data_IF_410028533190
#
_entry.id   IF_410028533190
#
_cell.length_a   1.000
_cell.length_b   1.000
_cell.length_c   1.000
_cell.angle_alpha   90.00
_cell.angle_beta   90.00
_cell.angle_gamma   90.00
#
_symmetry.space_group_name_H-M   'P 1'
#
loop_
_entity.id
_entity.type
_entity.pdbx_description
1 polymer ?
#
# COMPACT_ATOMS: atom_id res chain seq x y z
N UNK A 1 16.33 -5.84 13.28
CA UNK A 1 15.91 -4.96 14.33
C UNK A 1 14.87 -5.72 14.74
N UNK A 2 14.27 -5.53 16.09
CA UNK A 2 13.79 -6.03 17.25
C UNK A 2 11.85 -5.49 17.29
N UNK A 3 11.05 -6.01 17.57
CA UNK A 3 9.36 -5.72 17.15
C UNK A 3 9.10 -4.54 17.35
N UNK A 4 9.43 -4.53 18.73
CA UNK A 4 9.08 -2.84 19.85
C UNK A 4 9.65 -1.46 18.95
N UNK A 5 10.86 -1.35 18.49
CA UNK A 5 11.59 -0.86 17.87
C UNK A 5 11.07 -0.76 16.60
N UNK A 6 10.40 -1.78 15.70
CA UNK A 6 9.91 -1.98 14.15
C UNK A 6 8.66 -1.09 14.83
N UNK A 7 8.29 -0.97 15.70
CA UNK A 7 6.43 -0.45 15.87
C UNK A 7 6.68 0.75 16.20
N UNK A 8 7.44 1.13 17.00
CA UNK A 8 7.36 2.43 17.52
C UNK A 8 8.37 3.54 16.81
N UNK A 9 9.27 3.25 15.64
CA UNK A 9 10.84 3.77 15.04
C UNK A 9 9.62 3.83 13.19
N UNK A 10 9.28 3.15 12.86
CA UNK A 10 8.54 2.60 11.61
C UNK A 10 7.90 4.28 10.82
N UNK A 11 8.38 4.67 9.76
CA UNK A 11 8.32 5.67 9.12
C UNK A 11 8.15 5.54 7.60
N UNK A 12 7.26 5.69 6.56
CA UNK A 12 7.52 5.82 5.24
C UNK A 12 8.10 6.74 4.57
N UNK A 13 9.27 6.59 3.42
CA UNK A 13 9.91 7.03 3.00
C UNK A 13 9.08 6.95 1.49
N UNK A 14 9.54 8.17 0.68
CA UNK A 14 8.88 8.49 -0.76
C UNK A 14 10.27 8.55 -1.54
N UNK A 15 11.36 8.07 -1.60
CA UNK A 15 12.90 8.23 -1.91
C UNK A 15 13.33 6.98 -2.15
N UNK A 16 12.92 6.13 -3.01
CA UNK A 16 13.24 4.19 -2.99
C UNK A 16 14.02 4.49 -4.59
N UNK A 17 14.94 3.47 -3.96
CA UNK A 17 15.72 3.24 -5.61
C UNK A 17 15.94 1.37 -5.58
N UNK A 18 16.78 0.90 -6.49
CA UNK A 18 17.10 -0.40 -6.37
C UNK A 18 17.89 -0.56 -5.67
N UNK A 19 18.21 -1.48 -4.93
CA UNK A 19 17.26 -2.97 -5.32
C UNK A 19 16.07 -2.71 -4.60
N UNK A 20 14.78 -3.73 -5.00
CA UNK A 20 13.38 -4.09 -4.49
C UNK A 20 13.80 -5.42 -3.73
N UNK A 21 12.55 -5.87 -3.08
CA UNK A 21 12.82 -6.96 -2.47
C UNK A 21 12.67 -8.36 -3.73
N UNK A 22 13.57 -9.10 -3.40
CA UNK A 22 13.82 -10.42 -4.40
C UNK A 22 12.65 -10.96 -3.92
N UNK A 23 12.02 -12.25 -5.02
CA UNK A 23 10.98 -13.18 -4.53
C UNK A 23 11.32 -13.75 -3.16
N UNK A 24 12.30 -14.69 -2.67
CA UNK A 24 12.14 -14.91 -1.32
C UNK A 24 11.62 -14.02 -0.64
N UNK A 25 11.84 -12.62 -0.25
CA UNK A 25 11.84 -11.31 0.20
C UNK A 25 10.42 -11.20 0.23
N UNK A 26 9.88 -11.22 -0.67
CA UNK A 26 8.33 -11.04 -1.50
C UNK A 26 7.46 -11.58 -0.53
N UNK A 27 7.93 -13.05 -0.36
CA UNK A 27 7.02 -14.37 -0.18
C UNK A 27 7.23 -14.10 1.74
N UNK A 28 8.23 -13.65 2.02
CA UNK A 28 8.15 -13.16 3.27
C UNK A 28 7.24 -11.89 4.15
N UNK A 29 7.39 -10.75 3.02
CA UNK A 29 5.98 -9.99 3.17
C UNK A 29 4.52 -10.29 3.42
N UNK A 30 4.90 -10.85 2.25
CA UNK A 30 3.11 -12.20 2.26
C UNK A 30 2.65 -12.60 3.25
N UNK A 31 3.88 -13.43 3.54
CA UNK A 31 3.11 -14.03 5.05
C UNK A 31 2.68 -13.47 6.03
N UNK A 32 3.91 -12.06 6.01
CA UNK A 32 3.78 -11.23 7.10
C UNK A 32 1.72 -10.69 7.10
N UNK A 33 1.81 -9.93 5.57
CA UNK A 33 0.59 -9.50 5.42
C UNK A 33 -0.42 -10.43 5.22
N UNK A 34 -0.76 -11.66 5.35
CA UNK A 34 -1.72 -12.61 5.48
C UNK A 34 -1.69 -13.36 6.91
N UNK A 35 -1.27 -12.53 8.48
CA UNK A 35 -1.59 -12.61 9.84
C UNK A 35 -2.47 -11.65 9.82
N UNK A 36 -2.92 -10.54 9.04
CA UNK A 36 -3.85 -9.51 9.68
C UNK A 36 -4.73 -9.84 10.27
N UNK A 37 -5.45 -9.22 11.56
CA UNK A 37 -6.57 -9.72 11.96
C UNK A 37 -7.96 -9.35 11.14
N UNK A 38 -8.76 -10.82 10.91
CA UNK A 38 -9.61 -10.86 10.09
C UNK A 38 -10.67 -11.55 10.49
N UNK A 39 -11.68 -10.77 10.93
CA UNK A 39 -13.11 -11.48 11.06
C UNK A 39 -13.95 -12.28 9.95
N UNK A 40 -13.78 -13.26 10.59
CA UNK A 40 -14.73 -14.76 9.34
C UNK A 40 -13.89 -15.06 8.69
N UNK A 41 -12.16 -15.24 8.99
CA UNK A 41 -11.19 -15.83 8.26
C UNK A 41 -11.07 -15.57 6.17
N UNK A 42 -12.05 -14.41 6.17
CA UNK A 42 -12.31 -14.03 4.69
C UNK A 42 -11.41 -14.10 3.18
N UNK A 43 -10.46 -13.73 4.32
CA UNK A 43 -8.45 -12.92 3.15
C UNK A 43 -9.33 -11.73 2.36
N UNK A 44 -10.07 -11.24 2.70
CA UNK A 44 -10.71 -10.07 1.71
C UNK A 44 -9.89 -9.03 1.27
N UNK A 45 -8.26 -9.38 0.40
CA UNK A 45 -7.37 -8.69 -0.40
C UNK A 45 -7.05 -9.19 -1.49
N UNK A 46 -6.47 -8.42 -2.29
CA UNK A 46 -5.94 -9.24 -3.58
C UNK A 46 -4.34 -8.32 -3.50
N UNK A 47 -2.96 -9.05 -3.84
CA UNK A 47 -2.25 -7.94 -3.78
C UNK A 47 -1.53 -8.08 -5.26
N UNK A 48 -1.33 -6.85 -6.74
CA UNK A 48 -0.91 -6.65 -7.85
C UNK A 48 0.77 -6.40 -7.52
N UNK A 49 1.35 -7.17 -8.02
CA UNK A 49 3.15 -6.74 -7.45
C UNK A 49 3.06 -6.41 -9.30
N UNK A 50 4.01 -4.90 -9.08
CA UNK A 50 4.63 -4.15 -10.13
C UNK A 50 5.85 -4.05 -10.54
N UNK A 51 7.06 -4.29 -10.88
CA UNK A 51 7.81 -3.59 -11.35
C UNK A 51 8.55 -3.67 -12.60
N UNK A 52 9.43 -3.52 -12.85
CA UNK A 52 10.04 -3.61 -14.43
C UNK A 52 8.80 -2.65 -15.64
N UNK A 53 8.83 -3.64 -16.07
CA UNK A 53 8.35 -3.51 -17.60
C UNK A 53 6.46 -2.72 -17.08
N UNK A 54 5.72 -3.26 -16.17
CA UNK A 54 4.45 -2.96 -15.30
C UNK A 54 4.55 -2.39 -15.13
N UNK A 55 5.48 -1.31 -14.31
CA UNK A 55 5.55 0.18 -14.21
C UNK A 55 4.95 1.35 -14.75
N UNK A 56 5.60 1.11 -16.24
CA UNK A 56 4.81 1.67 -17.39
C UNK A 56 3.18 1.86 -17.68
N UNK A 57 2.90 0.35 -17.81
CA UNK A 57 1.53 0.03 -17.61
C UNK A 57 0.67 0.93 -16.21
N UNK A 58 1.45 0.88 -15.07
CA UNK A 58 0.60 1.37 -13.85
C UNK A 58 0.35 2.91 -14.09
N UNK A 59 2.17 3.69 -14.71
CA UNK A 59 1.88 5.18 -15.24
C UNK A 59 0.47 5.10 -16.10
N UNK A 60 0.03 4.68 -16.90
CA UNK A 60 -1.04 4.33 -17.91
C UNK A 60 -1.94 4.76 -17.53
N UNK A 61 -2.43 3.74 -16.64
CA UNK A 61 -3.49 3.49 -15.65
C UNK A 61 -4.04 4.60 -14.82
N UNK A 62 -2.96 5.04 -14.11
CA UNK A 62 -2.67 6.38 -13.58
C UNK A 62 -2.93 7.56 -14.41
N UNK A 63 -2.73 7.62 -15.61
CA UNK A 63 -2.59 9.23 -16.24
C UNK A 63 -4.79 9.26 -16.69
N UNK A 64 -4.94 7.66 -17.54
CA UNK A 64 -6.12 7.71 -17.63
C UNK A 64 -7.38 8.17 -16.55
N UNK A 65 -7.10 7.47 -14.80
CA UNK A 65 -7.58 7.99 -13.97
C UNK A 65 -8.11 9.46 -13.96
N UNK A 66 -6.23 10.03 -14.01
CA UNK A 66 -6.57 11.55 -14.09
C UNK A 66 -7.51 12.20 -15.33
N UNK A 67 -7.39 12.00 -16.29
CA UNK A 67 -8.13 12.05 -17.54
C UNK A 67 -9.80 11.79 -17.15
N UNK A 68 -9.96 11.09 -16.64
CA UNK A 68 -11.17 10.36 -16.23
C UNK A 68 -12.35 11.29 -14.89
N UNK A 69 -11.56 11.69 -14.24
CA UNK A 69 -11.82 12.59 -13.12
C UNK A 69 -11.36 14.22 -13.13
N UNK A 70 -11.30 14.78 -14.27
CA UNK A 70 -10.87 15.80 -14.39
C UNK A 70 -9.21 16.27 -13.59
N UNK A 71 -8.56 15.58 -12.77
CA UNK A 71 -7.49 16.23 -11.82
C UNK A 71 -6.75 17.25 -12.20
N UNK A 72 -6.61 17.86 -13.22
CA UNK A 72 -5.87 18.67 -13.54
C UNK A 72 -4.12 18.44 -14.21
N UNK A 73 -3.27 19.19 -14.38
CA UNK A 73 -2.07 18.83 -15.33
C UNK A 73 -1.15 18.90 -14.35
N UNK A 74 -1.47 19.67 -12.93
CA UNK A 74 -0.36 18.71 -12.14
C UNK A 74 -0.31 17.31 -11.63
N UNK A 75 -1.61 17.12 -11.90
CA UNK A 75 -2.13 15.34 -11.39
C UNK A 75 -1.68 14.63 -12.19
N UNK A 76 -1.62 14.81 -13.52
CA UNK A 76 -0.79 14.08 -14.90
C UNK A 76 0.53 14.28 -14.96
N UNK A 77 1.15 15.26 -14.57
CA UNK A 77 2.61 15.47 -14.46
C UNK A 77 3.09 14.31 -12.89
N UNK A 78 2.50 14.46 -11.96
CA UNK A 78 2.45 13.42 -10.57
C UNK A 78 2.48 11.52 -11.45
N UNK A 79 1.11 11.87 -11.89
CA UNK A 79 0.89 10.20 -12.66
C UNK A 79 2.22 9.94 -13.10
N UNK A 80 2.56 10.54 -14.15
CA UNK A 80 4.16 10.35 -15.17
C UNK A 80 5.09 10.18 -14.56
N UNK A 81 5.17 10.57 -13.49
CA UNK A 81 6.96 9.73 -12.44
C UNK A 81 6.01 8.88 -11.44
N UNK A 82 5.02 8.89 -11.29
CA UNK A 82 4.50 8.06 -9.80
C UNK A 82 5.13 6.59 -9.79
N UNK A 83 4.43 6.07 -10.63
CA UNK A 83 5.08 4.61 -10.96
C UNK A 83 6.84 4.48 -10.77
N UNK A 84 7.60 5.65 -11.40
CA UNK A 84 8.87 5.19 -11.55
C UNK A 84 9.87 5.62 -10.06
N UNK A 85 9.11 6.46 -9.25
CA UNK A 85 9.62 6.75 -7.87
C UNK A 85 10.14 5.83 -7.00
N UNK A 86 9.85 3.89 -7.59
CA UNK A 86 10.13 3.07 -6.66
C UNK A 86 9.96 1.92 -7.63
N UNK A 87 11.31 1.10 -7.62
CA UNK A 87 11.90 0.22 -7.88
C UNK A 87 10.83 -0.85 -8.33
N UNK A 88 9.79 -1.28 -7.42
CA UNK A 88 8.15 -1.86 -6.95
C UNK A 88 7.45 -1.47 -6.59
N UNK A 89 6.01 -1.45 -7.05
CA UNK A 89 4.84 -1.20 -6.74
C UNK A 89 4.04 -2.58 -6.22
N UNK A 90 3.07 -2.17 -4.95
CA UNK A 90 2.27 -3.29 -4.62
C UNK A 90 0.77 -2.68 -4.76
N UNK A 91 -0.29 -3.57 -5.35
CA UNK A 91 -1.67 -2.57 -5.58
C UNK A 91 -2.00 -3.31 -4.39
N UNK A 92 -3.33 -2.80 -3.85
CA UNK A 92 -3.91 -3.26 -2.43
C UNK A 92 -5.45 -3.34 -2.74
N UNK A 93 -6.11 -4.30 -3.30
CA UNK A 93 -7.01 -4.44 -3.25
C UNK A 93 -8.40 -4.72 -2.52
N UNK A 94 -9.05 -4.31 -1.60
CA UNK A 94 -9.76 -4.81 -0.78
C UNK A 94 -11.09 -5.79 -1.47
N UNK A 95 -10.94 -7.15 -0.93
CA UNK A 95 -11.87 -8.33 -1.97
C UNK A 95 -12.96 -7.81 -0.77
N UNK A 96 -14.20 -6.88 -1.28
CA UNK A 96 -15.22 -6.85 -0.18
C UNK A 96 -16.67 -7.98 -0.87
N UNK A 97 -17.18 -8.32 -0.18
CA UNK A 97 -18.01 -9.96 0.09
C UNK A 97 -19.42 -8.83 1.04
N UNK A 98 -20.46 -8.12 0.17
CA UNK A 98 -21.51 -7.57 1.05
C UNK A 98 -22.80 -8.32 1.34
N UNK A 99 -22.41 -9.92 0.87
CA UNK A 99 -23.42 -11.26 1.21
C UNK A 99 -23.26 -11.52 2.79
N UNK A 100 -22.03 -11.35 3.34
CA UNK A 100 -21.82 -11.52 4.38
C UNK A 100 -22.04 -10.82 5.79
N UNK A 101 -23.67 -10.55 5.90
CA UNK A 101 -24.48 -9.61 7.08
C UNK A 101 -23.63 -10.09 8.29
N UNK A 102 -22.52 -11.21 9.00
CA UNK A 102 -21.88 -11.01 10.50
C UNK A 102 -20.38 -10.56 10.32
N UNK A 103 -20.21 -10.30 8.97
CA UNK A 103 -18.67 -9.18 8.36
C UNK A 103 -18.95 -8.27 7.75
N UNK A 104 -19.12 -7.16 8.59
CA UNK A 104 -19.35 -5.48 7.96
C UNK A 104 -18.73 -4.81 7.01
N UNK A 105 -19.07 -4.43 5.68
CA UNK A 105 -17.83 -4.19 4.73
C UNK A 105 -16.47 -3.33 5.23
N UNK A 106 -16.89 -2.37 6.00
CA UNK A 106 -15.43 -1.74 6.74
C UNK A 106 -14.73 -2.52 7.58
N UNK A 107 -15.05 -4.10 8.10
CA UNK A 107 -14.61 -4.66 8.96
C UNK A 107 -13.52 -5.46 7.60
N UNK A 108 -13.98 -5.76 6.55
CA UNK A 108 -12.97 -6.64 5.39
C UNK A 108 -12.18 -5.30 4.71
N UNK A 109 -12.75 -4.35 4.98
CA UNK A 109 -12.01 -2.89 4.39
C UNK A 109 -10.54 -2.90 5.12
N UNK A 110 -10.43 -2.61 6.80
CA UNK A 110 -9.87 -2.82 7.56
C UNK A 110 -9.01 -4.30 8.07
N UNK A 111 -9.39 -5.02 7.48
CA UNK A 111 -8.51 -6.23 7.34
C UNK A 111 -7.88 -6.19 5.95
N UNK A 112 -8.13 -5.87 5.20
CA UNK A 112 -7.27 -5.57 4.28
C UNK A 112 -5.91 -4.49 4.24
N UNK A 113 -6.66 -3.00 5.09
CA UNK A 113 -5.87 -1.89 5.16
C UNK A 113 -4.54 -2.65 6.51
N UNK A 114 -4.76 -3.58 7.34
CA UNK A 114 -4.03 -4.16 8.59
C UNK A 114 -3.17 -5.30 7.61
N UNK A 115 -3.27 -5.75 6.34
CA UNK A 115 -2.61 -6.65 5.95
C UNK A 115 -1.47 -6.01 5.07
N UNK A 116 -2.15 -4.58 4.60
CA UNK A 116 -1.17 -3.22 3.78
C UNK A 116 -0.09 -3.05 4.39
N UNK A 117 -0.33 -2.76 5.95
CA UNK A 117 0.60 -2.46 6.87
C UNK A 117 1.61 -3.30 7.13
N UNK A 118 0.79 -4.18 7.11
CA UNK A 118 2.19 -6.02 7.74
C UNK A 118 3.24 -5.93 6.26
N UNK A 119 2.39 -5.56 5.26
CA UNK A 119 3.66 -5.69 4.47
C UNK A 119 5.07 -4.28 4.62
N UNK A 120 4.04 -3.17 4.86
CA UNK A 120 5.01 -2.06 5.06
C UNK A 120 5.89 -2.61 6.26
N UNK A 121 5.62 -2.83 7.30
CA UNK A 121 6.48 -3.52 8.61
C UNK A 121 7.04 -4.63 8.07
N UNK A 122 6.46 -5.87 7.60
CA UNK A 122 7.87 -6.61 6.86
C UNK A 122 8.84 -6.21 5.97
N UNK A 123 8.19 -5.19 5.06
CA UNK A 123 9.41 -4.47 4.10
C UNK A 123 10.46 -4.00 4.87
N UNK A 124 10.68 -3.54 5.78
CA UNK A 124 11.38 -2.61 6.47
C UNK A 124 11.97 -3.17 7.83
N UNK A 125 11.55 -4.57 8.08
CA UNK A 125 12.08 -5.41 8.79
C UNK A 125 12.96 -5.91 8.41
N UNK A 126 12.92 -6.49 6.80
CA UNK A 126 13.94 -6.68 5.69
C UNK A 126 15.29 -5.54 5.08
N UNK A 127 14.96 -4.47 5.44
CA UNK A 127 15.85 -3.07 5.37
C UNK A 127 15.35 -2.45 4.10
N UNK A 128 14.04 -2.43 3.75
CA UNK A 128 13.37 -2.18 2.77
C UNK A 128 12.76 -1.11 3.13
N UNK A 129 12.77 0.53 2.64
CA UNK A 129 12.04 1.74 3.12
C UNK A 129 10.52 1.47 2.08
N UNK A 130 9.34 1.95 2.32
CA UNK A 130 8.23 2.06 1.63
C UNK A 130 7.31 3.39 2.30
N UNK A 131 6.08 3.55 1.26
CA UNK A 131 5.03 4.36 1.25
C UNK A 131 4.25 4.20 0.72
N UNK A 132 2.92 4.01 1.54
CA UNK A 132 1.38 3.98 0.97
C UNK A 132 0.92 5.21 0.57
N UNK A 133 0.71 5.31 -0.77
CA UNK A 133 0.47 6.40 -1.78
C UNK A 133 -1.24 5.98 -2.00
N UNK A 134 -2.49 6.89 -2.02
CA UNK A 134 -3.68 6.56 -2.23
C UNK A 134 -4.02 7.94 -2.89
N UNK A 135 -5.11 7.96 -3.10
CA UNK A 135 -5.56 9.40 -3.81
C UNK A 135 -6.65 8.88 -4.88
N UNK A 136 -7.39 10.43 -5.35
CA UNK A 136 -8.74 9.99 -6.14
C UNK A 136 -8.56 9.19 -7.53
N UNK A 137 -7.20 9.10 -8.10
CA UNK A 137 -6.67 8.23 -9.31
C UNK A 137 -6.38 6.24 -9.17
N UNK A 138 -6.99 6.44 -7.48
CA UNK A 138 -7.13 4.80 -7.34
C UNK A 138 -8.41 4.41 -6.99
N UNK A 139 -9.17 5.44 -8.18
CA UNK A 139 -10.87 4.58 -8.02
C UNK A 139 -10.88 4.82 -9.64
N UNK A 140 -10.18 5.11 -10.86
CA UNK A 140 -10.22 5.13 -11.94
C UNK A 140 -10.36 3.84 -12.33
N UNK A 141 -11.64 3.69 -13.32
CA UNK A 141 -11.86 2.64 -13.80
C UNK A 141 -11.07 1.42 -14.50
N UNK A 142 -9.99 2.05 -15.57
CA UNK A 142 -9.35 1.52 -16.35
C UNK A 142 -8.33 0.79 -15.08
N UNK A 143 -7.92 1.69 -13.99
CA UNK A 143 -7.10 0.92 -12.80
C UNK A 143 -7.54 -0.40 -12.34
N UNK A 144 -9.06 -0.16 -12.06
CA UNK A 144 -9.68 -1.05 -11.34
C UNK A 144 -9.80 -2.49 -12.32
N UNK A 145 -10.12 -2.33 -13.43
CA UNK A 145 -10.42 -3.07 -14.11
C UNK A 145 -9.45 -4.20 -14.34
N UNK A 146 -7.77 -3.16 -14.56
CA UNK A 146 -6.68 -4.14 -14.82
C UNK A 146 -6.03 -4.78 -13.12
N UNK A 147 -6.47 -4.53 -12.28
CA UNK A 147 -6.49 -4.46 -10.90
C UNK A 147 -7.24 -5.87 -10.75
N UNK A 148 -8.68 -6.29 -11.75
CA UNK A 148 -9.69 -7.20 -11.10
C UNK A 148 -11.01 -6.69 -9.90
N UNK A 149 -10.79 -6.02 -10.24
CA UNK A 149 -11.78 -5.45 -9.19
C UNK A 149 -13.59 -5.23 -9.56
N UNK A 150 -14.20 -5.82 -8.86
CA UNK A 150 -15.65 -5.67 -8.72
C UNK A 150 -16.38 -4.51 -8.39
N UNK A 151 -17.69 -4.27 -8.80
CA UNK A 151 -18.10 -2.98 -8.09
C UNK A 151 -18.07 -2.92 -6.75
N UNK A 152 -17.84 -3.60 -5.85
CA UNK A 152 -17.61 -3.30 -4.43
C UNK A 152 -16.57 -3.36 -3.95
N UNK A 153 -15.31 -3.53 -4.64
CA UNK A 153 -14.26 -3.88 -4.31
C UNK A 153 -13.60 -2.46 -4.54
N UNK A 154 -12.47 -2.36 -3.99
CA UNK A 154 -11.79 -1.07 -3.36
C UNK A 154 -10.07 -1.11 -3.38
N UNK A 155 -9.34 -0.71 -4.82
CA UNK A 155 -8.03 -0.59 -4.12
C UNK A 155 -7.71 0.80 -3.13
N UNK A 156 -7.20 0.19 -2.16
CA UNK A 156 -7.43 1.06 -0.79
C UNK A 156 -5.60 1.50 -0.97
N UNK A 157 -4.67 1.07 -1.71
CA UNK A 157 -3.51 1.22 -1.57
C UNK A 157 -2.75 1.24 -2.72
N UNK A 158 -1.25 1.47 -3.09
CA UNK A 158 -0.09 1.48 -4.34
C UNK A 158 0.67 1.53 -2.83
N UNK A 159 1.58 0.68 -2.70
CA UNK A 159 2.81 0.30 -1.75
C UNK A 159 4.16 0.64 -2.69
N UNK A 160 4.63 1.44 -2.59
CA UNK A 160 5.95 1.86 -3.65
C UNK A 160 6.83 0.98 -2.67
N UNK A 161 7.56 -0.08 -2.77
CA UNK A 161 8.60 -0.73 -2.04
C UNK A 161 10.44 -0.66 -2.60
N UNK A 162 11.37 -0.26 -2.32
CA UNK A 162 12.24 -0.24 -2.65
C UNK A 162 13.84 0.11 -1.14
N UNK A 163 14.84 0.22 -1.94
CA UNK A 163 16.01 0.52 -0.89
C UNK A 163 15.97 2.17 -0.41
N UNK A 164 16.34 2.59 0.37
CA UNK A 164 16.75 4.29 0.55
C UNK A 164 17.68 4.86 -0.11
N UNK A 165 17.18 5.91 -1.00
CA UNK A 165 18.40 7.10 -1.10
C UNK A 165 19.33 7.70 -0.20
N UNK A 166 18.53 7.77 0.60
CA UNK A 166 18.94 8.81 1.98
C UNK A 166 19.21 7.60 3.02
N UNK A 167 20.11 7.87 3.89
CA UNK A 167 20.44 7.40 4.97
C UNK A 167 19.90 8.26 5.57
N UNK A 168 18.77 7.41 6.77
CA UNK A 168 17.63 7.65 7.32
C UNK A 168 17.82 8.56 8.37
N UNK A 169 18.91 9.71 8.71
CA UNK A 169 18.86 10.66 9.69
C UNK A 169 17.38 11.46 10.12
N UNK A 170 16.44 11.26 9.39
CA UNK A 170 14.94 11.72 10.08
C UNK A 170 14.76 11.03 11.50
N UNK A 171 14.76 11.74 12.51
CA UNK A 171 13.87 11.49 13.53
C UNK A 171 12.89 11.10 13.75
N UNK A 172 12.26 10.19 14.18
CA UNK A 172 10.59 9.97 14.29
C UNK A 172 9.82 10.89 14.68
N UNK A 173 9.33 11.59 14.57
CA UNK A 173 8.04 12.48 15.64
C UNK A 173 7.90 12.21 16.50
N UNK A 174 8.21 12.62 17.56
CA UNK A 174 7.64 12.10 19.59
C UNK A 174 6.40 12.59 19.38
N UNK A 175 5.59 11.49 19.27
CA UNK A 175 3.36 11.74 19.39
C UNK A 175 3.61 12.08 21.08
N UNK A 176 2.68 12.92 21.73
CA UNK A 176 2.29 12.34 23.08
C UNK A 176 0.93 12.05 22.93
N UNK A 177 0.91 10.32 23.82
CA UNK A 177 0.33 9.69 23.75
C UNK A 177 -1.21 10.15 24.61
N UNK A 178 -0.90 11.39 25.42
CA UNK A 178 -1.63 11.48 26.21
C UNK A 178 -2.92 12.56 25.44
N UNK A 179 -2.52 12.79 23.85
CA UNK A 179 -3.49 13.70 23.37
C UNK A 179 -4.31 12.74 22.48
N UNK A 180 -4.55 10.92 22.94
CA UNK A 180 -5.29 10.39 21.91
C UNK A 180 -5.76 9.22 22.65
N UNK A 181 -5.59 9.03 24.44
CA UNK A 181 -5.59 7.91 24.63
C UNK A 181 -6.22 8.53 26.45
N UNK A 182 -7.68 7.94 26.65
CA UNK A 182 -8.48 8.03 27.83
C UNK A 182 -8.23 6.84 28.73
N UNK A 183 -8.66 7.09 29.75
CA UNK A 183 -8.38 6.10 30.71
C UNK A 183 -10.03 5.99 31.88
N UNK A 184 -10.69 5.54 31.33
CA UNK A 184 -12.09 5.07 31.73
C UNK A 184 -12.34 4.55 32.79
#
# INVERSE_FOLDING_TARGET
MDALTLLTTRKSNKKLTTPAPNTEQLERIFEAAMRAPDHGKLHPYHFIVMENESLNKLETLLKAAVLEFDLGEEKLMKAENLAHRAPMVIGVVSKIDPTIAKVPEWEQMLSAGCATYGIQLAAQAQGFDNVWISGKWVEGSALREAFGCREQDRVIALVMIGTSIEKAERECRVINTKDFVTYL
#
